data_IF_051761084842
#
_entry.id   IF_051761084842
#
_cell.length_a   1.000
_cell.length_b   1.000
_cell.length_c   1.000
_cell.angle_alpha   90.00
_cell.angle_beta   90.00
_cell.angle_gamma   90.00
#
_symmetry.space_group_name_H-M   'P 1'
#
loop_
_entity.id
_entity.type
_entity.pdbx_description
1 polymer ?
#
# COMPACT_ATOMS: atom_id res chain seq x y z
N UNK A 1 -2.74 -6.64 13.86
CA UNK A 1 -2.07 -6.79 12.33
C UNK A 1 -1.90 -5.44 11.62
N UNK A 2 -0.84 -5.36 11.00
CA UNK A 2 -0.23 -3.81 10.55
C UNK A 2 -0.79 -4.16 8.67
N UNK A 3 -1.56 -2.73 8.56
CA UNK A 3 -2.25 -2.69 7.40
C UNK A 3 -2.03 -1.29 7.00
N UNK A 4 -1.70 -0.46 6.06
CA UNK A 4 -1.17 0.51 5.20
C UNK A 4 -2.04 0.72 4.33
N UNK A 5 -2.17 2.09 3.89
CA UNK A 5 -3.38 2.05 3.00
C UNK A 5 -2.53 3.07 1.81
N UNK A 6 -2.81 2.62 0.60
CA UNK A 6 -2.44 2.94 -0.66
C UNK A 6 -3.48 3.52 -1.80
N UNK A 7 -3.56 4.30 -2.70
CA UNK A 7 -4.03 4.62 -3.57
C UNK A 7 -3.51 4.13 -4.61
N UNK A 8 -4.43 3.54 -5.64
CA UNK A 8 -4.26 2.22 -7.15
C UNK A 8 -4.48 3.87 -8.02
N UNK A 9 -3.26 3.79 -8.71
CA UNK A 9 -2.97 4.72 -10.05
C UNK A 9 -2.60 3.38 -11.15
N UNK A 10 -2.86 4.29 -12.13
CA UNK A 10 -2.64 3.58 -13.44
C UNK A 10 -1.47 4.63 -14.24
N UNK A 11 -0.62 4.20 -14.82
CA UNK A 11 0.32 4.95 -15.15
C UNK A 11 1.07 4.06 -16.57
N UNK A 12 1.28 5.08 -17.23
CA UNK A 12 1.46 4.21 -19.03
C UNK A 12 2.79 3.95 -19.04
N UNK A 13 3.35 2.74 -19.66
CA UNK A 13 4.93 2.44 -19.49
C UNK A 13 4.63 1.48 -20.97
N UNK A 14 6.37 1.58 -21.19
CA UNK A 14 6.28 1.11 -22.87
C UNK A 14 5.67 -0.11 -22.80
N UNK A 15 5.67 -0.77 -23.85
CA UNK A 15 5.23 -2.17 -23.93
C UNK A 15 6.20 -3.20 -24.60
N UNK A 16 7.42 -3.93 -23.64
CA UNK A 16 8.39 -4.46 -23.74
C UNK A 16 8.14 -5.40 -24.95
N UNK A 17 7.08 -6.15 -25.25
CA UNK A 17 6.61 -6.61 -26.54
C UNK A 17 6.18 -6.22 -27.59
N UNK A 18 5.74 -4.80 -27.79
CA UNK A 18 5.71 -3.71 -29.02
C UNK A 18 6.06 -2.52 -28.95
N UNK A 19 7.15 -2.43 -29.62
CA UNK A 19 7.86 -1.64 -29.74
C UNK A 19 6.77 -0.26 -30.47
N UNK A 20 6.93 1.09 -29.21
CA UNK A 20 6.23 2.09 -30.11
C UNK A 20 5.14 1.97 -29.85
N UNK A 21 4.59 1.01 -28.14
CA UNK A 21 3.07 1.08 -27.98
C UNK A 21 3.40 0.79 -26.59
N UNK A 22 2.03 1.30 -25.43
CA UNK A 22 2.20 1.24 -24.15
C UNK A 22 0.83 0.77 -23.55
N UNK A 23 1.62 0.31 -22.51
CA UNK A 23 0.21 -0.08 -21.58
C UNK A 23 -0.21 0.43 -20.52
N UNK A 24 -1.27 0.19 -19.96
CA UNK A 24 -1.64 0.41 -18.50
C UNK A 24 -1.16 -0.12 -17.40
N UNK A 25 -0.31 0.16 -16.10
CA UNK A 25 0.34 -0.60 -15.82
C UNK A 25 0.07 0.32 -13.95
N UNK A 26 -0.77 -0.79 -13.31
CA UNK A 26 -1.07 -0.29 -11.68
C UNK A 26 0.02 -0.25 -10.48
N UNK A 27 -0.17 1.25 -10.16
CA UNK A 27 0.89 1.91 -9.44
C UNK A 27 0.03 1.73 -7.95
N UNK A 28 0.56 1.71 -6.43
CA UNK A 28 0.34 1.64 -6.01
C UNK A 28 1.17 2.77 -4.56
N UNK A 29 0.37 3.82 -4.52
CA UNK A 29 1.21 4.78 -3.83
C UNK A 29 0.89 5.01 -2.64
N UNK A 30 1.17 5.26 -1.71
CA UNK A 30 0.90 5.23 -0.05
C UNK A 30 0.13 6.68 -0.03
N UNK A 31 -0.89 6.60 0.56
CA UNK A 31 -1.65 7.87 0.67
C UNK A 31 -1.56 8.92 1.70
N UNK A 32 -0.48 8.69 2.99
CA UNK A 32 -0.17 9.06 3.70
C UNK A 32 -1.31 9.64 5.16
N UNK A 33 -2.36 8.63 4.90
CA UNK A 33 -3.14 8.74 5.73
C UNK A 33 -2.52 8.38 7.01
N UNK A 34 -2.88 9.42 8.09
CA UNK A 34 -2.52 9.18 9.49
C UNK A 34 -3.27 8.64 10.73
N UNK A 35 -4.57 8.59 10.25
CA UNK A 35 -5.55 8.32 10.78
C UNK A 35 -7.03 7.43 10.15
N UNK A 36 -7.68 6.24 11.16
CA UNK A 36 -8.46 5.71 10.12
C UNK A 36 -10.15 5.45 11.37
N UNK A 37 -11.02 5.48 10.94
CA UNK A 37 -12.39 5.28 12.24
C UNK A 37 -12.91 4.13 11.82
N UNK A 38 -13.18 2.75 12.82
CA UNK A 38 -14.35 1.98 12.60
C UNK A 38 -15.13 1.53 14.05
N UNK A 39 -16.13 1.29 13.87
CA UNK A 39 -17.20 1.40 15.05
C UNK A 39 -16.92 1.65 16.11
N UNK A 40 -16.95 3.64 16.07
CA UNK A 40 -16.52 4.13 16.93
C UNK A 40 -15.10 4.37 17.32
N UNK A 41 -14.16 3.96 17.11
CA UNK A 41 -12.99 3.78 17.46
C UNK A 41 -11.99 4.36 16.58
N UNK A 42 -10.88 5.40 16.62
CA UNK A 42 -9.78 5.59 15.87
C UNK A 42 -9.06 5.20 16.27
N UNK A 43 -7.90 5.00 15.11
CA UNK A 43 -6.91 4.26 14.55
C UNK A 43 -5.57 5.03 14.17
N UNK A 44 -4.50 5.41 14.77
CA UNK A 44 -3.53 6.25 14.25
C UNK A 44 -2.35 5.30 13.82
N UNK A 45 -1.73 6.03 12.84
CA UNK A 45 -0.85 5.39 11.76
C UNK A 45 0.81 5.75 12.42
N UNK A 46 1.62 4.65 12.69
CA UNK A 46 2.91 5.20 12.98
C UNK A 46 3.49 6.59 11.98
N UNK A 47 4.66 6.84 12.16
CA UNK A 47 5.44 7.92 11.22
C UNK A 47 5.84 7.24 9.62
N UNK A 48 5.36 6.10 9.78
CA UNK A 48 5.58 5.44 8.21
C UNK A 48 4.16 5.15 7.48
N UNK A 49 3.03 5.27 8.32
CA UNK A 49 1.70 4.81 7.82
C UNK A 49 0.91 4.05 8.05
N UNK A 50 1.82 3.27 8.65
CA UNK A 50 1.04 1.81 9.15
C UNK A 50 0.40 1.84 10.65
N UNK A 51 -0.65 1.40 10.19
CA UNK A 51 -2.04 1.35 11.11
C UNK A 51 -1.53 -0.26 12.21
N UNK A 52 -1.61 -0.37 13.32
CA UNK A 52 -1.76 -1.28 14.52
C UNK A 52 -2.75 -2.03 14.68
N UNK A 53 -3.94 -2.20 14.42
CA UNK A 53 -5.23 -2.60 14.03
C UNK A 53 -5.54 -4.11 14.79
N UNK A 54 -6.91 -4.51 15.60
CA UNK A 54 -7.43 -5.78 15.78
C UNK A 54 -7.37 -6.30 14.23
N UNK A 55 -7.91 -7.97 14.49
CA UNK A 55 -7.90 -8.39 12.87
C UNK A 55 -8.98 -8.17 13.05
N UNK A 56 -10.46 -8.30 13.07
CA UNK A 56 -11.40 -7.79 12.70
C UNK A 56 -11.21 -6.90 12.01
N UNK A 57 -11.05 -5.73 12.75
CA UNK A 57 -11.05 -4.45 11.82
C UNK A 57 -9.94 -4.28 10.81
N UNK A 58 -9.02 -5.02 10.91
CA UNK A 58 -8.09 -5.71 9.71
C UNK A 58 -8.45 -6.02 8.57
N UNK A 59 -9.49 -7.25 8.73
CA UNK A 59 -10.56 -7.68 7.76
C UNK A 59 -11.07 -6.78 7.19
N UNK A 60 -11.77 -6.09 7.95
CA UNK A 60 -12.96 -5.10 7.30
C UNK A 60 -12.38 -4.25 6.20
N UNK A 61 -11.32 -3.80 6.46
CA UNK A 61 -10.54 -2.67 6.30
C UNK A 61 -9.75 -2.98 4.61
N UNK A 62 -9.19 -4.58 4.52
CA UNK A 62 -8.59 -5.28 3.75
C UNK A 62 -9.90 -5.77 2.63
N UNK A 63 -11.29 -5.67 2.92
CA UNK A 63 -12.47 -6.38 2.04
C UNK A 63 -12.64 -4.98 0.91
N UNK A 64 -11.81 -3.81 0.80
CA UNK A 64 -12.44 -3.08 0.43
C UNK A 64 -11.20 -2.86 -0.65
N UNK A 65 -11.11 -3.63 -2.01
CA UNK A 65 -10.30 -3.78 -2.94
C UNK A 65 -10.57 -3.10 -3.93
N UNK A 66 -11.23 -2.17 -4.08
CA UNK A 66 -11.83 -1.50 -5.50
C UNK A 66 -10.44 -1.35 -6.66
N UNK A 67 -10.38 -1.36 -7.74
CA UNK A 67 -9.18 -1.25 -8.33
C UNK A 67 -9.85 0.39 -8.88
N UNK A 68 -8.47 1.65 -8.88
CA UNK A 68 -8.28 2.77 -8.78
C UNK A 68 -8.97 3.17 -7.63
N UNK A 69 -9.53 2.74 -6.58
CA UNK A 69 -9.43 3.70 -5.19
C UNK A 69 -8.64 2.95 -4.48
N UNK A 70 -8.19 4.16 -3.35
CA UNK A 70 -7.70 3.54 -1.83
C UNK A 70 -8.05 2.16 -1.07
N UNK A 71 -6.94 1.63 -1.18
CA UNK A 71 -7.44 0.18 -0.49
C UNK A 71 -6.17 0.02 0.65
N UNK A 72 -6.23 -1.11 1.76
CA UNK A 72 -4.89 -1.12 2.71
C UNK A 72 -4.83 -2.50 2.06
N UNK A 73 -3.44 -2.68 2.54
CA UNK A 73 -2.52 -3.54 2.32
C UNK A 73 -1.88 -4.51 4.12
N UNK A 74 -1.31 -5.29 4.03
CA UNK A 74 -0.73 -5.93 4.70
C UNK A 74 0.41 -5.80 4.18
N UNK A 75 1.44 -6.12 5.21
CA UNK A 75 3.08 -6.46 4.98
C UNK A 75 3.23 -7.48 4.10
N UNK A 76 2.29 -8.56 4.21
CA UNK A 76 2.82 -9.49 3.29
C UNK A 76 2.27 -9.09 1.55
N UNK A 77 0.98 -8.40 1.91
CA UNK A 77 0.97 -7.92 0.54
C UNK A 77 1.34 -6.39 -0.35
N UNK A 78 1.91 -6.18 0.55
CA UNK A 78 2.98 -4.68 0.37
C UNK A 78 4.33 -5.50 -0.41
N UNK A 79 4.90 -7.10 -0.06
CA UNK A 79 6.03 -7.31 -0.34
C UNK A 79 5.31 -8.40 -1.81
N UNK A 80 4.48 -8.76 -1.40
CA UNK A 80 4.29 -9.27 -3.03
C UNK A 80 4.17 -8.24 -4.04
N UNK A 81 3.70 -7.23 -3.67
CA UNK A 81 3.19 -5.59 -5.22
C UNK A 81 4.76 -5.32 -5.08
N UNK A 82 5.44 -5.38 -3.96
CA UNK A 82 6.97 -5.00 -4.48
C UNK A 82 7.70 -5.84 -5.21
N UNK A 83 7.47 -7.09 -5.18
CA UNK A 83 8.16 -8.28 -5.82
C UNK A 83 7.77 -7.57 -7.75
N UNK A 84 6.24 -7.48 -7.90
CA UNK A 84 6.08 -7.08 -9.39
C UNK A 84 6.02 -6.02 -9.37
N UNK A 85 6.78 -4.90 -8.96
CA UNK A 85 7.01 -3.44 -9.01
C UNK A 85 5.74 -2.86 -9.13
N UNK A 86 5.41 -3.01 -8.40
CA UNK A 86 3.76 -2.38 -7.88
C UNK A 86 3.87 -1.59 -6.90
N UNK A 87 4.64 -1.40 -6.35
CA UNK A 87 5.15 -0.75 -5.20
C UNK A 87 6.97 -0.46 -4.56
N UNK A 88 7.24 0.90 -4.46
CA UNK A 88 8.58 0.88 -4.38
C UNK A 88 8.95 0.18 -2.87
N UNK A 89 10.19 -0.61 -3.43
CA UNK A 89 11.09 -1.20 -1.83
C UNK A 89 11.32 -0.29 -0.72
N UNK A 90 11.29 0.76 -1.02
CA UNK A 90 11.28 1.74 0.29
C UNK A 90 10.14 2.40 0.85
N UNK A 91 9.16 1.68 0.49
CA UNK A 91 7.31 2.17 1.07
C UNK A 91 7.31 0.62 1.56
N UNK A 92 8.11 -0.09 1.78
CA UNK A 92 6.82 -0.98 2.73
C UNK A 92 7.57 -1.19 3.60
N UNK A 93 7.96 -2.30 4.53
CA UNK A 93 7.93 -2.22 6.03
C UNK A 93 8.78 -1.10 6.66
N UNK A 94 8.58 -0.68 8.02
CA UNK A 94 9.14 0.33 8.96
C UNK A 94 10.27 -0.04 9.69
N UNK A 95 10.47 -1.55 9.79
CA UNK A 95 11.70 -1.68 10.07
C UNK A 95 13.10 -1.41 9.48
N UNK A 96 13.07 -1.23 7.84
CA UNK A 96 14.17 -1.08 7.60
C UNK A 96 14.81 0.09 7.75
N UNK A 97 13.61 1.10 7.83
CA UNK A 97 14.02 2.39 8.42
C UNK A 97 15.38 2.83 9.11
N UNK A 98 14.64 2.00 10.58
CA UNK A 98 16.17 1.81 11.39
C UNK A 98 17.69 1.34 11.09
N UNK A 99 17.40 0.53 9.78
CA UNK A 99 19.10 0.64 9.13
C UNK A 99 19.27 1.34 8.45
N UNK A 100 18.49 2.43 7.55
CA UNK A 100 18.91 3.35 7.22
C UNK A 100 19.37 4.73 7.89
N UNK A 101 18.97 4.72 9.21
CA UNK A 101 19.10 5.87 10.02
C UNK A 101 20.85 5.68 10.63
N UNK A 102 21.18 4.24 10.33
CA UNK A 102 22.80 4.48 10.58
C UNK A 102 23.59 4.76 10.23
#
# INVERSE_FOLDING_TARGET
>A
MHIKQFQSRFVRVPDPLRPGRYASEERLIPTGASAISHAGKTYKADGDGWFSVPMDVAKHMLSFRTPGSARFLTDADVGEHVRVGAVSAEDQLPEPKAKKSA
#
